data_IF_792240372829
#
_entry.id   IF_792240372829
#
_cell.length_a   1.000
_cell.length_b   1.000
_cell.length_c   1.000
_cell.angle_alpha   90.00
_cell.angle_beta   90.00
_cell.angle_gamma   90.00
#
_symmetry.space_group_name_H-M   'P 1'
#
loop_
_entity.id
_entity.type
_entity.pdbx_description
1 polymer ?
#
# COMPACT_ATOMS: atom_id res chain seq x y z
N UNK A 1 -3.08 -18.79 -3.08
CA UNK A 1 -2.36 -17.90 -3.69
C UNK A 1 -3.04 -16.51 -2.99
N UNK A 2 -1.84 -15.87 -2.72
CA UNK A 2 -1.93 -14.50 -1.53
C UNK A 2 -2.17 -13.18 -2.18
N UNK A 3 -2.78 -12.56 -2.04
CA UNK A 3 -2.22 -10.89 -2.45
C UNK A 3 -2.33 -10.01 -1.29
N UNK A 4 -1.56 -9.01 -1.78
CA UNK A 4 -1.77 -7.81 -0.21
C UNK A 4 -2.44 -6.92 -1.53
N UNK A 5 -3.68 -6.07 -0.67
CA UNK A 5 -4.09 -5.18 -1.35
C UNK A 5 -4.03 -3.40 -0.42
N UNK A 6 -3.28 -2.81 -0.82
CA UNK A 6 -2.93 -1.20 -0.35
C UNK A 6 -4.37 -0.38 -0.23
N UNK A 7 -4.37 0.47 0.65
CA UNK A 7 -5.24 1.51 1.15
C UNK A 7 -4.71 2.34 1.35
N UNK A 8 -5.05 3.72 0.69
CA UNK A 8 -4.26 4.54 1.57
C UNK A 8 -5.52 6.00 1.42
N UNK A 9 -5.96 6.71 2.66
CA UNK A 9 -6.53 8.12 2.52
C UNK A 9 -5.82 9.26 3.25
N UNK A 10 -5.44 10.32 2.52
CA UNK A 10 -5.05 11.48 2.86
C UNK A 10 -5.99 12.64 3.38
N UNK A 11 -6.08 12.96 4.17
CA UNK A 11 -7.53 14.21 4.95
C UNK A 11 -6.58 15.24 4.00
N UNK A 12 -5.35 15.84 4.30
CA UNK A 12 -5.05 17.21 4.31
C UNK A 12 -5.00 17.18 2.51
N UNK A 13 -4.24 16.51 1.80
CA UNK A 13 -4.58 16.28 0.53
C UNK A 13 -5.77 15.92 -0.61
N UNK A 14 -6.93 15.30 0.49
CA UNK A 14 -8.00 15.11 0.15
C UNK A 14 -7.73 14.03 -1.18
N UNK A 15 -6.44 13.40 -0.91
CA UNK A 15 -6.22 12.12 -2.05
C UNK A 15 -6.62 10.21 -1.35
N UNK A 16 -7.38 9.67 -1.94
CA UNK A 16 -7.47 8.51 -2.36
C UNK A 16 -6.58 7.46 -2.86
N UNK A 17 -6.07 6.83 -2.77
CA UNK A 17 -5.01 5.70 -3.56
C UNK A 17 -5.43 4.16 -3.24
N UNK A 18 -5.25 3.54 -4.40
CA UNK A 18 -5.15 1.70 -4.02
C UNK A 18 -4.52 0.87 -4.69
N UNK A 19 -4.06 -0.21 -4.44
CA UNK A 19 -3.33 -0.73 -5.24
C UNK A 19 -3.66 -2.62 -5.26
N UNK A 20 -3.31 -3.43 -5.53
CA UNK A 20 -3.31 -4.13 -5.64
C UNK A 20 -1.94 -5.45 -5.73
N UNK A 21 -1.38 -6.36 -4.75
CA UNK A 21 -0.34 -7.39 -5.58
C UNK A 21 -0.41 -8.71 -5.26
N UNK A 22 0.18 -9.25 -5.95
CA UNK A 22 0.42 -10.67 -5.59
C UNK A 22 1.63 -11.10 -4.86
N UNK A 23 1.43 -12.41 -4.04
CA UNK A 23 2.56 -12.42 -3.46
C UNK A 23 4.20 -12.32 -4.30
N UNK A 24 4.42 -12.57 -5.64
CA UNK A 24 5.49 -12.70 -6.11
C UNK A 24 5.25 -11.48 -6.58
N UNK A 25 4.70 -10.48 -6.01
CA UNK A 25 5.20 -8.78 -6.39
C UNK A 25 4.56 -8.33 -7.57
N UNK A 26 4.16 -9.19 -8.66
CA UNK A 26 3.59 -8.92 -10.04
C UNK A 26 2.33 -8.18 -9.11
N UNK A 27 2.05 -6.67 -9.87
CA UNK A 27 0.55 -5.37 -10.00
C UNK A 27 -0.65 -6.70 -10.31
N UNK A 28 -1.77 -6.77 -9.74
CA UNK A 28 -3.01 -7.61 -10.25
C UNK A 28 -3.93 -6.18 -10.20
N UNK A 29 -3.71 -5.47 -9.65
CA UNK A 29 -4.59 -3.77 -9.85
C UNK A 29 -3.88 -2.93 -9.80
N UNK A 30 -3.98 -2.25 -11.54
CA UNK A 30 -2.44 -1.01 -11.15
C UNK A 30 -3.18 -0.30 -10.17
N UNK A 31 -2.09 0.52 -9.51
CA UNK A 31 -2.12 1.86 -8.80
C UNK A 31 -3.42 2.88 -9.09
N UNK A 32 -4.36 2.93 -8.59
CA UNK A 32 -5.58 4.07 -8.53
C UNK A 32 -5.23 5.04 -7.74
N UNK A 33 -5.35 6.51 -8.13
CA UNK A 33 -5.31 7.31 -7.22
C UNK A 33 -6.16 8.72 -8.15
N UNK A 34 -6.94 9.31 -6.79
CA UNK A 34 -8.27 10.38 -7.05
C UNK A 34 -7.74 11.55 -7.35
N UNK A 35 -7.81 12.16 -8.52
CA UNK A 35 -7.51 13.09 -9.22
C UNK A 35 -7.63 14.77 -8.03
N UNK A 36 -8.15 16.06 -8.27
CA UNK A 36 -7.75 16.92 -7.14
C UNK A 36 -8.82 17.02 -6.70
N UNK A 37 -9.50 16.34 -5.33
CA UNK A 37 -10.74 16.13 -4.46
C UNK A 37 -10.43 17.48 -3.57
N UNK A 38 -9.08 18.55 -3.42
CA UNK A 38 -9.14 18.94 -2.72
C UNK A 38 -10.22 20.35 -2.86
N UNK A 39 -10.78 20.69 -4.22
CA UNK A 39 -11.43 21.88 -4.64
C UNK A 39 -12.34 21.84 -4.80
N UNK A 40 -13.35 20.08 -4.78
CA UNK A 40 -14.77 19.67 -4.57
C UNK A 40 -15.58 20.54 -3.36
N UNK A 41 -16.87 20.64 -3.59
CA UNK A 41 -18.11 20.56 -2.57
C UNK A 41 -18.03 19.19 -2.03
N UNK A 42 -19.01 19.28 -0.87
CA UNK A 42 -18.69 18.21 0.20
C UNK A 42 -19.76 17.09 -0.33
N UNK A 43 -20.68 17.09 -1.49
CA UNK A 43 -21.76 16.40 -1.82
C UNK A 43 -20.82 15.76 -3.22
N UNK A 44 -19.95 16.05 -4.05
CA UNK A 44 -19.12 15.96 -4.65
C UNK A 44 -17.83 14.91 -4.26
N UNK A 45 -17.24 15.56 -3.15
CA UNK A 45 -16.29 15.21 -2.85
C UNK A 45 -16.43 13.53 -1.94
N UNK A 46 -17.54 13.30 -1.41
CA UNK A 46 -17.98 12.27 -0.88
C UNK A 46 -18.48 11.39 -1.81
N UNK A 47 -19.26 11.80 -3.02
CA UNK A 47 -19.55 10.69 -3.88
C UNK A 47 -18.25 10.48 -4.65
N UNK A 48 -17.20 10.60 -4.69
CA UNK A 48 -16.12 10.33 -5.65
C UNK A 48 -15.12 9.75 -4.44
N UNK A 49 -15.49 9.76 -3.08
CA UNK A 49 -14.93 8.98 -2.28
C UNK A 49 -15.58 7.50 -2.63
N UNK A 50 -16.48 7.86 -2.58
CA UNK A 50 -17.57 6.34 -2.69
C UNK A 50 -17.52 5.63 -3.69
N UNK A 51 -17.55 6.25 -4.98
CA UNK A 51 -17.02 5.66 -5.94
C UNK A 51 -15.61 4.92 -5.51
N UNK A 52 -14.50 5.81 -5.24
CA UNK A 52 -13.58 4.69 -5.43
C UNK A 52 -13.15 3.56 -4.07
N UNK A 53 -14.15 3.80 -3.35
CA UNK A 53 -13.53 2.93 -2.01
C UNK A 53 -14.28 1.62 -2.53
N UNK A 54 -15.63 1.58 -3.26
CA UNK A 54 -16.41 0.44 -3.70
C UNK A 54 -15.80 -0.28 -4.80
N UNK A 55 -14.64 0.91 -5.76
CA UNK A 55 -14.18 0.33 -6.91
C UNK A 55 -12.87 -1.05 -6.24
N UNK A 56 -12.20 0.07 -5.02
CA UNK A 56 -11.37 -0.66 -4.42
C UNK A 56 -11.59 -2.33 -4.06
N UNK A 57 -12.94 -2.27 -3.13
CA UNK A 57 -13.84 -3.61 -2.61
C UNK A 57 -13.98 -4.11 -4.24
N UNK A 58 -14.74 -4.06 -5.66
CA UNK A 58 -15.02 -4.50 -6.43
C UNK A 58 -14.01 -5.50 -7.10
N UNK A 59 -12.98 -4.87 -7.16
CA UNK A 59 -11.65 -5.39 -7.25
C UNK A 59 -11.11 -6.61 -6.40
N UNK A 60 -11.36 -6.43 -5.41
CA UNK A 60 -10.82 -7.42 -4.22
C UNK A 60 -11.96 -8.71 -4.93
N UNK A 61 -13.38 -8.13 -4.95
CA UNK A 61 -14.39 -9.29 -5.11
C UNK A 61 -14.31 -10.15 -6.28
N UNK A 62 -13.83 -9.32 -7.27
CA UNK A 62 -13.38 -10.13 -8.94
C UNK A 62 -12.38 -10.86 -8.75
N UNK A 63 -11.38 -10.47 -7.53
CA UNK A 63 -10.56 -11.64 -7.54
C UNK A 63 -10.77 -13.31 -7.01
N UNK A 64 -11.96 -12.62 -6.31
CA UNK A 64 -12.32 -13.81 -5.17
C UNK A 64 -13.27 -14.52 -5.94
N UNK A 65 -14.32 -13.90 -6.86
CA UNK A 65 -14.67 -14.49 -7.80
C UNK A 65 -14.17 -15.52 -9.02
N UNK A 66 -13.01 -14.91 -9.58
CA UNK A 66 -12.05 -16.00 -9.91
C UNK A 66 -10.88 -16.87 -9.52
N UNK A 67 -11.34 -16.66 -8.23
CA UNK A 67 -10.44 -17.72 -7.58
C UNK A 67 -10.44 -17.36 -5.81
N UNK A 68 -11.76 -18.44 -5.38
CA UNK A 68 -12.67 -18.42 -4.33
C UNK A 68 -11.79 -18.44 -3.02
N UNK A 69 -10.82 -19.68 -3.24
CA UNK A 69 -9.97 -20.05 -1.94
C UNK A 69 -8.73 -18.56 -2.05
N UNK A 70 -8.61 -18.07 -2.74
CA UNK A 70 -7.45 -16.98 -2.53
C UNK A 70 -7.34 -16.46 -1.45
N UNK A 71 -6.00 -16.01 -0.52
CA UNK A 71 -6.36 -15.20 0.46
C UNK A 71 -5.69 -13.55 0.54
N UNK A 72 -6.89 -12.59 0.67
CA UNK A 72 -6.37 -11.25 0.65
C UNK A 72 -5.89 -10.66 1.55
N UNK A 73 -4.65 -10.16 2.09
CA UNK A 73 -4.71 -9.30 3.47
C UNK A 73 -4.88 -7.62 2.93
N UNK A 74 -5.44 -6.37 3.50
CA UNK A 74 -5.77 -5.78 3.57
C UNK A 74 -5.11 -4.91 4.47
N UNK A 75 -3.97 -4.01 3.83
CA UNK A 75 -3.22 -3.27 4.28
C UNK A 75 -3.77 -1.50 4.29
N UNK A 76 -3.77 -0.82 5.23
CA UNK A 76 -4.23 0.43 5.21
C UNK A 76 -3.97 1.74 6.39
N UNK A 77 -4.14 2.34 5.58
CA UNK A 77 -4.18 3.75 6.60
C UNK A 77 -4.91 4.97 5.81
N UNK A 78 -5.11 5.63 6.76
CA UNK A 78 -6.47 6.38 6.99
C UNK A 78 -6.16 7.60 7.42
N UNK A 79 -5.69 8.57 7.32
CA UNK A 79 -4.87 9.78 7.99
C UNK A 79 -5.98 10.88 8.31
N UNK A 80 -6.04 11.16 9.86
CA UNK A 80 -6.90 12.71 10.17
C UNK A 80 -6.29 13.91 9.73
N UNK A 81 -6.89 14.68 9.48
CA UNK A 81 -6.30 16.11 9.26
C UNK A 81 -5.84 16.13 10.74
N UNK A 82 -4.51 16.47 11.40
CA UNK A 82 -4.33 16.33 12.44
C UNK A 82 -2.96 15.76 12.47
N UNK A 83 -2.05 16.47 12.48
CA UNK A 83 -0.31 16.37 12.99
C UNK A 83 -0.67 15.55 14.36
N UNK A 84 -0.30 14.95 14.90
CA UNK A 84 0.29 14.23 16.49
C UNK A 84 1.07 15.29 16.61
N UNK A 85 0.98 16.48 17.15
CA UNK A 85 2.19 17.23 17.97
C UNK A 85 2.65 16.54 19.22
N UNK A 86 3.83 16.39 18.72
CA UNK A 86 5.07 15.90 19.99
C UNK A 86 4.96 15.83 21.57
N UNK A 87 4.21 15.08 21.82
CA UNK A 87 4.38 14.76 23.16
C UNK A 87 3.75 15.91 24.67
N UNK A 88 3.36 16.82 24.15
CA UNK A 88 2.78 17.38 25.25
C UNK A 88 1.44 18.28 24.82
N UNK A 89 0.43 17.84 25.75
CA UNK A 89 -1.09 18.25 25.57
C UNK A 89 -1.50 18.15 24.24
N UNK A 90 -1.97 17.17 23.78
CA UNK A 90 -2.95 17.02 22.67
C UNK A 90 -4.51 16.39 22.97
N UNK A 91 -5.09 17.08 23.59
CA UNK A 91 -6.32 17.06 23.28
C UNK A 91 -7.07 16.53 21.93
N UNK A 92 -7.39 14.84 21.92
CA UNK A 92 -7.84 14.03 20.63
C UNK A 92 -8.35 14.66 19.33
N UNK A 93 -7.45 15.50 18.70
CA UNK A 93 -8.71 16.22 17.51
C UNK A 93 -9.81 15.26 16.99
N UNK A 94 -10.92 15.81 17.32
CA UNK A 94 -11.80 15.20 16.32
C UNK A 94 -11.54 15.33 14.67
N UNK A 95 -11.44 13.73 14.49
CA UNK A 95 -11.35 13.65 12.67
C UNK A 95 -12.12 14.34 12.03
N UNK A 96 -11.85 14.92 10.68
CA UNK A 96 -12.35 15.35 9.63
C UNK A 96 -14.07 14.75 9.37
N UNK A 97 -14.97 15.06 9.08
CA UNK A 97 -15.86 15.02 8.36
C UNK A 97 -15.96 13.65 7.25
N UNK A 98 -14.57 14.14 6.32
CA UNK A 98 -14.44 13.12 5.11
C UNK A 98 -13.49 12.14 6.23
N UNK A 99 -13.10 11.74 7.18
CA UNK A 99 -11.91 10.73 7.09
C UNK A 99 -12.98 10.12 8.01
N UNK A 100 -13.67 10.20 9.07
CA UNK A 100 -14.93 9.81 9.19
C UNK A 100 -15.96 8.77 8.65
N UNK A 101 -15.61 9.64 7.18
CA UNK A 101 -17.11 9.03 5.82
C UNK A 101 -16.28 7.92 5.06
N UNK A 102 -14.39 8.73 5.39
CA UNK A 102 -13.74 7.66 4.53
C UNK A 102 -13.30 6.28 5.45
N UNK A 103 -13.38 6.20 6.42
CA UNK A 103 -13.45 5.24 7.84
C UNK A 103 -15.12 4.01 8.23
N UNK A 104 -15.91 4.78 8.08
CA UNK A 104 -17.19 4.41 7.93
C UNK A 104 -17.14 3.51 6.74
N UNK A 105 -17.02 3.97 5.56
CA UNK A 105 -17.06 3.37 4.52
C UNK A 105 -16.22 1.70 4.09
N UNK A 106 -14.99 2.27 4.36
CA UNK A 106 -14.38 1.07 4.14
C UNK A 106 -14.55 0.20 5.16
N UNK A 107 -14.78 0.05 6.48
CA UNK A 107 -15.14 -0.25 7.53
C UNK A 107 -16.49 -1.25 6.88
N UNK A 108 -17.99 -0.53 6.47
CA UNK A 108 -18.79 -0.99 6.44
C UNK A 108 -18.22 -1.96 5.10
N UNK A 109 -18.22 -1.54 3.76
CA UNK A 109 -17.67 -3.00 2.73
C UNK A 109 -16.60 -3.84 2.98
N UNK A 110 -15.97 -3.61 3.91
CA UNK A 110 -14.89 -4.89 4.64
C UNK A 110 -15.93 -5.79 5.18
N UNK A 111 -16.77 -5.36 6.39
CA UNK A 111 -17.91 -6.34 6.86
C UNK A 111 -18.67 -7.05 5.83
N UNK A 112 -19.13 -6.27 4.76
CA UNK A 112 -19.81 -6.99 3.68
C UNK A 112 -19.23 -7.99 2.90
N UNK A 113 -17.97 -7.21 2.56
CA UNK A 113 -17.16 -8.59 1.99
C UNK A 113 -16.64 -9.44 2.36
N UNK A 114 -16.12 -9.84 3.81
CA UNK A 114 -15.83 -10.53 4.81
C UNK A 114 -16.58 -11.40 4.86
N UNK A 115 -17.74 -11.23 5.54
CA UNK A 115 -19.23 -12.13 5.16
C UNK A 115 -19.41 -13.23 4.13
N UNK A 116 -19.13 -12.38 2.77
CA UNK A 116 -19.14 -13.35 1.24
C UNK A 116 -17.30 -14.18 1.53
N UNK A 117 -16.84 -13.67 1.79
CA UNK A 117 -15.20 -14.40 2.05
C UNK A 117 -14.41 -14.44 2.88
N UNK A 118 -14.28 -14.74 3.82
CA UNK A 118 -13.81 -15.38 5.31
C UNK A 118 -12.77 -15.59 4.78
N UNK A 119 -11.42 -15.88 3.37
CA UNK A 119 -10.42 -15.41 3.63
C UNK A 119 -9.65 -14.20 3.25
N UNK A 120 -10.39 -13.16 3.69
CA UNK A 120 -10.42 -11.56 3.22
C UNK A 120 -9.77 -11.03 5.27
N UNK A 121 -8.94 -10.10 5.12
CA UNK A 121 -8.47 -10.21 6.47
C UNK A 121 -7.72 -8.74 5.95
N UNK A 122 -8.27 -8.03 7.18
CA UNK A 122 -7.43 -6.69 7.39
C UNK A 122 -6.01 -6.93 8.15
N UNK A 123 -4.94 -6.34 7.63
CA UNK A 123 -3.49 -5.96 8.93
C UNK A 123 -4.35 -5.58 10.30
N UNK A 124 -3.35 -6.74 11.06
CA UNK A 124 -3.81 -6.63 12.76
C UNK A 124 -4.25 -4.86 13.16
N UNK A 125 -2.99 -4.11 12.41
CA UNK A 125 -2.79 -2.77 13.00
C UNK A 125 -3.24 -2.02 11.72
N UNK A 126 -3.72 -0.39 11.71
CA UNK A 126 -2.87 0.12 10.73
C UNK A 126 -2.32 0.38 10.54
N UNK A 127 -1.48 0.89 9.69
CA UNK A 127 0.13 1.60 9.29
C UNK A 127 0.10 2.43 9.95
N UNK A 128 0.78 2.72 10.99
CA UNK A 128 1.20 3.59 11.78
C UNK A 128 1.76 5.61 11.24
N UNK A 129 2.47 5.12 10.80
CA UNK A 129 3.66 6.06 9.73
C UNK A 129 4.09 5.87 8.31
N UNK A 130 3.83 6.88 7.36
CA UNK A 130 4.99 6.82 6.21
C UNK A 130 6.17 6.48 6.38
N UNK A 131 7.18 5.74 5.92
CA UNK A 131 8.35 5.55 5.99
C UNK A 131 8.83 7.27 5.67
N UNK A 132 9.97 7.33 6.91
CA UNK A 132 10.67 8.66 6.51
C UNK A 132 11.24 8.20 4.94
N UNK A 133 12.20 10.24 4.86
CA UNK A 133 12.58 9.77 3.60
C UNK A 133 13.94 9.06 3.45
N UNK A 134 14.70 8.95 3.91
CA UNK A 134 15.99 7.55 3.87
C UNK A 134 14.95 6.70 3.95
N UNK A 135 14.07 5.43 4.21
CA UNK A 135 13.27 4.02 4.14
C UNK A 135 13.13 4.33 2.71
N UNK A 136 12.17 5.79 2.54
CA UNK A 136 11.17 6.05 1.18
C UNK A 136 12.42 5.91 0.08
N UNK A 137 13.88 6.20 0.32
CA UNK A 137 14.29 6.34 -0.80
C UNK A 137 14.59 5.05 -1.35
N UNK A 138 15.17 4.06 0.11
CA UNK A 138 15.81 2.71 0.10
C UNK A 138 14.97 2.14 -1.42
N UNK A 139 13.13 2.11 -0.64
CA UNK A 139 12.30 1.78 -1.51
C UNK A 139 12.18 1.65 -3.02
N UNK A 140 12.49 3.31 -3.35
CA UNK A 140 12.52 3.94 -4.41
C UNK A 140 13.78 3.46 -5.43
N UNK A 141 14.74 3.19 -5.05
CA UNK A 141 15.85 2.43 -5.64
C UNK A 141 15.55 1.29 -5.91
N UNK A 142 14.97 0.48 -4.85
CA UNK A 142 14.88 -1.21 -4.84
C UNK A 142 13.50 -1.23 -6.20
N UNK A 143 12.76 -0.87 -5.93
CA UNK A 143 11.59 -1.11 -7.23
C UNK A 143 12.01 -0.42 -8.38
N UNK A 144 12.57 0.43 -8.28
CA UNK A 144 13.57 1.30 -9.83
C UNK A 144 13.94 -0.22 -10.23
N UNK A 145 15.17 -0.55 -9.28
CA UNK A 145 15.83 -1.60 -9.84
C UNK A 145 15.85 -2.89 -10.29
N UNK A 146 14.46 -3.19 -9.68
CA UNK A 146 13.75 -4.20 -10.05
C UNK A 146 12.43 -4.55 -11.36
N UNK A 147 12.47 -3.29 -11.63
CA UNK A 147 11.36 -2.83 -12.34
C UNK A 147 10.24 -3.15 -12.09
N UNK A 148 9.67 -2.60 -11.06
CA UNK A 148 8.47 -2.70 -10.53
C UNK A 148 7.64 -1.38 -10.93
N UNK A 149 8.19 -0.51 -10.16
CA UNK A 149 8.06 1.06 -10.82
C UNK A 149 8.45 1.77 -12.36
N UNK A 150 7.49 1.89 -12.95
CA UNK A 150 7.97 2.88 -13.61
C UNK A 150 9.15 4.54 -13.87
N UNK A 151 9.64 4.61 -14.01
CA UNK A 151 10.68 5.85 -13.89
C UNK A 151 10.11 6.92 -14.20
N UNK A 152 9.31 7.87 -13.59
CA UNK A 152 7.80 8.69 -13.92
C UNK A 152 7.96 9.56 -13.10
N UNK A 153 8.12 11.00 -12.91
CA UNK A 153 7.66 12.01 -12.53
C UNK A 153 6.38 12.52 -12.04
N UNK A 154 6.14 12.57 -10.86
CA UNK A 154 4.67 12.49 -10.17
C UNK A 154 4.05 11.32 -9.15
N UNK A 155 4.77 10.70 -9.42
CA UNK A 155 3.95 9.24 -8.43
C UNK A 155 4.67 9.05 -6.93
N UNK A 156 4.22 10.14 -6.29
CA UNK A 156 4.99 9.80 -4.93
C UNK A 156 3.91 8.73 -4.21
N UNK A 157 2.55 9.00 -4.55
CA UNK A 157 1.72 8.13 -3.95
C UNK A 157 1.95 6.52 -4.34
N UNK A 158 2.43 6.45 -5.01
CA UNK A 158 2.65 5.04 -5.67
C UNK A 158 3.97 4.42 -4.56
N UNK A 159 4.74 4.98 -4.43
CA UNK A 159 5.82 4.87 -3.17
C UNK A 159 4.98 4.37 -1.91
N UNK A 160 4.53 5.44 -1.62
CA UNK A 160 3.65 4.73 -0.63
C UNK A 160 2.67 3.61 -0.30
N UNK A 161 2.09 4.15 -1.47
CA UNK A 161 1.39 2.34 -1.62
C UNK A 161 2.11 1.21 -2.12
N UNK A 162 3.59 1.36 -1.83
CA UNK A 162 4.21 -0.16 -2.38
C UNK A 162 4.66 -0.08 -0.81
N UNK A 163 5.10 0.97 0.19
CA UNK A 163 5.55 0.45 1.38
C UNK A 163 4.32 0.10 1.73
N UNK A 164 2.57 0.34 2.08
CA UNK A 164 1.76 0.06 2.74
C UNK A 164 1.94 -1.52 2.20
N UNK A 165 1.80 -2.15 0.70
CA UNK A 165 1.64 -3.39 0.68
C UNK A 165 2.72 -3.98 0.84
N UNK A 166 3.62 -3.81 1.30
CA UNK A 166 4.67 -4.41 2.12
C UNK A 166 4.45 -4.31 2.92
N UNK A 167 3.84 -4.25 4.19
CA UNK A 167 4.30 -3.39 5.44
C UNK A 167 5.30 -2.80 5.83
N UNK A 168 6.34 -2.05 5.31
CA UNK A 168 7.38 -1.58 5.00
C UNK A 168 7.44 -0.81 6.33
N UNK A 169 8.48 -0.90 7.12
CA UNK A 169 8.54 -0.38 8.55
C UNK A 169 10.56 0.40 8.44
N UNK A 170 10.89 1.67 9.27
CA UNK A 170 12.11 1.24 9.52
C UNK A 170 12.69 0.01 10.05
N UNK A 171 12.45 -1.03 10.41
CA UNK A 171 13.11 -2.31 11.17
C UNK A 171 12.88 -3.38 10.36
N UNK A 172 11.21 -3.20 9.20
CA UNK A 172 11.36 -4.37 8.18
C UNK A 172 12.05 -4.05 6.59
N UNK A 173 13.01 -2.43 6.46
CA UNK A 173 13.17 -1.99 5.50
C UNK A 173 13.71 -3.32 4.80
N UNK A 174 14.97 -2.93 4.57
CA UNK A 174 16.19 -3.96 4.46
C UNK A 174 15.76 -5.48 4.13
N UNK A 175 14.53 -6.19 5.00
CA UNK A 175 14.26 -7.11 5.20
C UNK A 175 13.66 -7.86 3.98
N UNK A 176 12.74 -6.29 3.53
CA UNK A 176 11.65 -6.80 2.58
C UNK A 176 12.17 -6.10 1.33
N UNK A 177 13.22 -5.36 1.23
CA UNK A 177 13.89 -5.61 0.31
C UNK A 177 15.21 -6.74 -0.31
N UNK A 178 15.80 -7.42 0.66
CA UNK A 178 15.97 -8.51 0.41
C UNK A 178 15.21 -9.68 -0.22
N UNK A 179 13.75 -10.35 0.67
CA UNK A 179 13.00 -10.27 0.04
C UNK A 179 12.67 -10.06 -1.17
N UNK A 180 12.32 -9.13 -1.94
CA UNK A 180 11.76 -8.77 -2.98
C UNK A 180 12.99 -8.91 -4.08
N UNK A 181 14.28 -9.09 -3.88
CA UNK A 181 15.11 -9.40 -4.48
C UNK A 181 15.36 -10.83 -4.94
N UNK A 182 15.50 -11.72 -4.09
CA UNK A 182 15.14 -13.16 -3.63
C UNK A 182 14.18 -13.66 -4.77
N UNK A 183 12.63 -12.85 -4.73
CA UNK A 183 11.58 -12.83 -5.18
C UNK A 183 11.57 -12.91 -6.75
N UNK A 184 12.55 -12.13 -7.32
CA UNK A 184 12.51 -11.33 -8.91
C UNK A 184 13.76 -12.12 -9.43
N UNK A 185 14.75 -11.97 -9.21
CA UNK A 185 15.66 -12.89 -9.78
C UNK A 185 15.79 -14.27 -9.41
N UNK A 186 15.81 -15.11 -10.18
CA UNK A 186 16.20 -16.49 -9.52
C UNK A 186 17.78 -16.36 -9.59
N UNK A 187 17.87 -18.02 -8.34
CA UNK A 187 19.60 -17.81 -7.80
C UNK A 187 20.90 -18.36 -8.53
N UNK A 188 19.82 -18.93 -10.45
CA UNK A 188 20.61 -19.00 -11.28
C UNK A 188 21.94 -18.05 -11.86
N UNK A 189 21.74 -16.83 -11.58
CA UNK A 189 21.85 -15.84 -11.82
C UNK A 189 22.87 -15.24 -10.68
N UNK A 190 23.61 -15.89 -9.31
CA UNK A 190 24.24 -15.50 -8.61
C UNK A 190 25.37 -16.36 -8.56
N UNK A 191 25.56 -17.15 -9.39
CA UNK A 191 27.14 -17.88 -9.54
C UNK A 191 27.50 -17.67 -10.86
N UNK A 192 28.28 -16.62 -11.15
CA UNK A 192 29.58 -16.81 -11.61
C UNK A 192 30.84 -15.40 -11.25
N UNK A 193 31.20 -15.63 -9.67
CA UNK A 193 32.76 -14.96 -10.29
C UNK A 193 33.17 -16.22 -9.86
N UNK A 194 34.56 -16.27 -10.53
CA UNK A 194 35.56 -17.60 -10.09
C UNK A 194 36.31 -17.22 -9.07
N UNK A 195 36.61 -17.42 -7.38
CA UNK A 195 37.41 -17.07 -6.76
C UNK A 195 38.64 -17.09 -7.65
N UNK A 196 39.72 -16.05 -7.96
CA UNK A 196 40.81 -16.06 -8.10
C UNK A 196 41.81 -16.75 -7.12
N UNK A 197 42.17 -18.01 -7.75
CA UNK A 197 43.10 -18.45 -6.87
C UNK A 197 44.62 -17.63 -7.29
N UNK A 198 44.80 -17.47 -5.50
CA UNK A 198 46.08 -16.73 -6.02
C UNK A 198 47.43 -18.40 -5.95
N UNK A 199 47.59 -18.18 -7.14
CA UNK A 199 48.99 -18.76 -7.27
C UNK A 199 49.99 -18.10 -6.74
N UNK A 200 50.36 -18.73 -5.77
CA UNK A 200 51.48 -18.61 -4.63
C UNK A 200 52.84 -18.47 -5.76
N UNK A 201 53.77 -17.61 -6.26
CA UNK A 201 54.98 -17.52 -6.81
C UNK A 201 56.03 -17.16 -5.56
#
# INVERSE_FOLDING_TARGET
MDSTAAFFWNSTEKKLSYMVINSNLQTRVKPQTTGKLKELDSKTLKNEISKMIKSFYDEIEKIFESSPNHNITIEWKIVNSGNPAPLFNTKLHKPSDSTNFVSNLFDKYFNELKEKYPSLRKAKEQYRGLPDRIVLNKLKIALNDYGLVENKRGNSYLHHLWALALHLTKSTCDKKIKSMKKLLIPDEQMQIKPKKRQTKS
#
